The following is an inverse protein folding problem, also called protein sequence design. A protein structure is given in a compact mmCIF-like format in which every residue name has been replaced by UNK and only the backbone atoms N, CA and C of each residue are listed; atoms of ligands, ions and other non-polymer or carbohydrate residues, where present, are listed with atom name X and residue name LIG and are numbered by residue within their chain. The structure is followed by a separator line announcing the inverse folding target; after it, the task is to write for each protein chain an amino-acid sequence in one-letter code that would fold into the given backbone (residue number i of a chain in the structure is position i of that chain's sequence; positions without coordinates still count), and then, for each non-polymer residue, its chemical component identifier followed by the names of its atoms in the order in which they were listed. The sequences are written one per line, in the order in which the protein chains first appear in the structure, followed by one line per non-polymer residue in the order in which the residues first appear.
data_IF_726881521653
#
_entry.id   IF_726881521653
#
_cell.length_a   1.000
_cell.length_b   1.000
_cell.length_c   1.000
_cell.angle_alpha   90.00
_cell.angle_beta   90.00
_cell.angle_gamma   90.00
#
_symmetry.space_group_name_H-M   'P 1'
#
loop_
_entity.id
_entity.type
_entity.pdbx_description
1 polymer ?
#
# COMPACT_ATOMS: atom_id res chain seq x y z
N UNK A 1 -3.29 -7.04 2.59
CA UNK A 1 -3.36 -7.82 3.36
C UNK A 1 -2.79 -7.30 5.12
N UNK A 2 -4.01 -6.50 5.13
CA UNK A 2 -3.87 -5.80 6.49
C UNK A 2 -4.21 -6.84 7.80
N UNK A 3 -3.50 -7.23 9.16
CA UNK A 3 -3.53 -7.99 9.83
C UNK A 3 -4.52 -7.50 10.67
N UNK A 4 -5.19 -8.29 11.95
CA UNK A 4 -6.29 -7.71 12.55
C UNK A 4 -5.63 -7.50 13.52
N UNK A 5 -5.99 -6.24 14.27
CA UNK A 5 -5.73 -5.43 15.50
C UNK A 5 -5.10 -6.44 16.90
N UNK A 6 -6.31 -7.30 17.11
CA UNK A 6 -5.73 -8.19 18.13
C UNK A 6 -3.85 -8.66 17.84
N UNK A 7 -4.38 -9.09 16.42
CA UNK A 7 -3.13 -10.66 16.26
C UNK A 7 -2.32 -9.98 16.33
N UNK A 8 -2.21 -8.54 15.49
CA UNK A 8 -0.99 -7.41 15.45
C UNK A 8 -0.53 -7.44 16.87
N UNK A 9 -1.57 -6.58 17.57
CA UNK A 9 -1.37 -6.21 19.42
C UNK A 9 -0.35 -7.36 20.10
N UNK A 10 -0.65 -8.95 19.60
CA UNK A 10 -0.13 -10.03 20.25
C UNK A 10 1.47 -10.46 20.00
N UNK A 11 1.29 -10.11 18.64
CA UNK A 11 2.69 -9.88 17.90
C UNK A 11 3.29 -9.43 18.38
N UNK A 12 2.79 -7.84 18.53
CA UNK A 12 3.85 -6.60 18.80
C UNK A 12 4.20 -6.89 20.49
N UNK A 13 3.39 -7.26 21.67
CA UNK A 13 3.40 -7.83 22.71
C UNK A 13 5.28 -8.71 22.94
N UNK A 14 4.61 -9.23 22.23
CA UNK A 14 5.82 -10.64 21.99
C UNK A 14 7.19 -10.11 21.81
N UNK A 15 7.23 -9.13 20.39
CA UNK A 15 8.43 -8.61 20.50
C UNK A 15 9.07 -7.72 21.16
N UNK A 16 8.23 -6.65 21.75
CA UNK A 16 8.54 -5.96 22.66
C UNK A 16 9.37 -6.55 24.13
N UNK A 17 8.44 -8.10 24.71
CA UNK A 17 9.56 -8.55 25.41
C UNK A 17 10.78 -9.30 25.29
N UNK A 18 10.87 -9.41 23.66
CA UNK A 18 12.43 -9.71 23.53
C UNK A 18 13.13 -8.38 23.01
N UNK A 19 12.78 -7.44 22.56
CA UNK A 19 13.73 -6.23 22.14
C UNK A 19 14.02 -5.29 23.34
N UNK A 20 12.61 -5.48 24.15
CA UNK A 20 12.66 -4.58 25.30
C UNK A 20 12.76 -5.18 26.65
N UNK A 21 13.95 -6.48 26.44
CA UNK A 21 14.58 -6.78 27.51
C UNK A 21 14.63 -6.49 28.84
N UNK A 22 15.58 -5.33 28.81
CA UNK A 22 16.16 -3.96 29.79
C UNK A 22 15.37 -2.60 29.67
N UNK A 23 14.12 -3.10 29.45
CA UNK A 23 13.47 -1.91 29.70
C UNK A 23 13.93 -0.23 29.09
N UNK A 24 14.66 -0.59 27.99
CA UNK A 24 15.10 0.88 27.81
C UNK A 24 14.54 1.74 26.74
N UNK A 25 13.32 1.34 26.26
CA UNK A 25 12.39 1.65 25.46
C UNK A 25 11.37 2.49 26.27
N UNK A 26 11.57 3.78 26.12
CA UNK A 26 10.24 4.91 26.66
C UNK A 26 9.17 4.33 25.95
N UNK A 27 7.83 4.18 27.04
CA UNK A 27 6.67 3.81 26.39
C UNK A 27 6.02 4.59 25.35
N UNK A 28 6.38 6.62 24.91
CA UNK A 28 6.07 7.15 24.14
C UNK A 28 6.32 6.40 22.71
N UNK A 29 8.21 5.69 22.85
CA UNK A 29 8.36 5.19 21.77
C UNK A 29 7.60 4.20 21.25
N UNK A 30 7.45 3.19 22.20
CA UNK A 30 6.82 2.14 22.06
C UNK A 30 5.63 2.27 20.94
N UNK A 31 4.59 3.30 21.81
CA UNK A 31 3.28 3.84 21.59
C UNK A 31 3.55 3.85 20.23
N UNK A 32 4.04 5.20 19.60
CA UNK A 32 4.61 5.20 18.63
C UNK A 32 4.71 4.55 17.03
N UNK A 33 5.52 3.37 17.62
CA UNK A 33 6.00 2.07 16.74
C UNK A 33 4.85 1.75 16.94
N UNK A 34 4.00 1.55 17.48
CA UNK A 34 2.79 0.64 17.51
C UNK A 34 1.57 1.38 16.69
N UNK A 35 1.24 2.39 16.92
CA UNK A 35 0.77 3.10 15.85
C UNK A 35 1.43 3.40 14.14
N UNK A 36 2.37 3.09 13.98
CA UNK A 36 3.39 3.69 12.83
C UNK A 36 2.69 2.48 11.97
N UNK A 37 2.66 0.90 12.51
CA UNK A 37 2.12 -0.08 11.85
C UNK A 37 0.54 -0.80 12.28
N UNK A 38 -0.20 -0.18 12.73
CA UNK A 38 -1.75 0.06 12.81
C UNK A 38 -1.97 0.56 11.20
N UNK A 39 -3.50 0.08 10.78
CA UNK A 39 -3.66 0.72 9.66
C UNK A 39 -4.14 2.16 9.57
N UNK A 40 -3.95 2.82 8.31
CA UNK A 40 -3.66 4.61 8.58
C UNK A 40 -4.68 5.21 9.13
N UNK A 41 -6.20 4.25 8.44
CA UNK A 41 -7.35 4.89 8.89
C UNK A 41 -7.51 4.97 10.35
N UNK A 42 -7.62 3.45 10.92
CA UNK A 42 -7.72 4.01 12.69
C UNK A 42 -6.39 4.80 13.06
N UNK A 43 -5.16 4.78 12.63
CA UNK A 43 -4.29 5.48 13.54
C UNK A 43 -4.68 7.09 13.76
N UNK A 44 -5.35 8.04 13.11
CA UNK A 44 -5.74 9.45 13.57
C UNK A 44 -6.10 9.12 14.68
N UNK A 45 -7.57 8.40 14.71
CA UNK A 45 -8.53 8.06 15.75
C UNK A 45 -7.71 7.55 17.32
N UNK A 46 -6.88 6.45 17.17
CA UNK A 46 -5.90 5.73 17.93
C UNK A 46 -5.40 7.20 18.63
N UNK A 47 -4.53 7.94 17.81
CA UNK A 47 -3.49 9.10 18.58
C UNK A 47 -4.35 9.84 19.11
N UNK A 48 -5.73 10.36 18.57
CA UNK A 48 -6.47 11.24 18.75
C UNK A 48 -7.16 10.88 20.73
N UNK A 49 -6.83 9.60 21.16
CA UNK A 49 -7.27 9.49 22.67
C UNK A 49 -5.76 9.32 23.36
N UNK A 50 -4.71 9.88 22.73
CA UNK A 50 -3.67 10.31 23.69
C UNK A 50 -3.25 9.16 24.93
N UNK A 51 -2.71 8.29 24.05
CA UNK A 51 -2.47 6.45 24.71
C UNK A 51 -1.20 7.06 25.28
N UNK A 52 -0.86 6.80 27.08
CA UNK A 52 0.21 6.88 27.71
C UNK A 52 1.09 6.18 28.07
N UNK A 53 0.28 4.83 27.22
CA UNK A 53 1.17 3.22 27.54
C UNK A 53 0.50 2.54 26.23
N UNK A 54 1.48 1.22 26.06
CA UNK A 54 0.68 0.25 25.01
C UNK A 54 -0.06 -0.56 24.97
N UNK A 55 -0.87 -0.32 26.52
CA UNK A 55 -2.58 -1.20 26.88
C UNK A 55 -3.03 -0.44 26.09
N UNK A 56 -3.38 0.89 26.81
CA UNK A 56 -4.41 2.08 26.55
C UNK A 56 -4.38 2.49 24.98
N UNK A 57 -3.18 2.12 23.99
CA UNK A 57 -3.24 2.19 22.75
C UNK A 57 -3.78 1.02 21.94
N UNK A 58 -3.49 -0.25 22.41
CA UNK A 58 -4.27 -1.37 22.41
C UNK A 58 -5.94 -0.92 22.12
N UNK A 59 -6.48 -0.93 23.53
CA UNK A 59 -8.01 -0.85 24.16
C UNK A 59 -8.51 0.20 23.27
N UNK A 60 -8.10 0.97 22.82
CA UNK A 60 -8.58 2.43 21.89
C UNK A 60 -8.60 1.95 20.55
N UNK A 61 -7.31 1.07 19.99
CA UNK A 61 -7.51 0.86 18.69
C UNK A 61 -8.96 -0.20 18.15
N UNK A 62 -8.45 -1.25 19.29
CA UNK A 62 -10.00 -2.07 19.49
C UNK A 62 -11.15 -1.47 19.44
N UNK A 63 -11.50 -0.47 20.21
CA UNK A 63 -12.93 0.28 20.61
C UNK A 63 -12.88 1.06 18.93
N UNK A 64 -11.98 1.59 18.53
CA UNK A 64 -12.01 2.28 17.11
C UNK A 64 -12.71 1.09 16.31
N UNK A 65 -11.78 0.24 16.21
CA UNK A 65 -12.29 -1.16 15.23
C UNK A 65 -13.89 -1.43 15.46
N UNK A 66 -14.23 -1.63 16.93
CA UNK A 66 -15.46 -1.90 17.16
C UNK A 66 -16.37 -0.84 16.52
N UNK A 67 -16.11 0.53 16.51
CA UNK A 67 -16.81 1.46 15.73
C UNK A 67 -17.01 1.56 14.24
N UNK A 68 -15.85 1.07 13.84
CA UNK A 68 -15.73 0.65 12.44
C UNK A 68 -16.05 -0.56 12.33
N UNK A 69 -17.17 -0.84 11.93
CA UNK A 69 -17.42 -2.40 11.49
C UNK A 69 -17.24 -2.06 10.05
N UNK A 70 -16.98 -3.41 9.67
CA UNK A 70 -15.21 -3.71 8.95
C UNK A 70 -16.26 -3.56 7.26
N UNK A 71 -17.49 -3.04 7.27
CA UNK A 71 -18.07 -3.20 5.60
C UNK A 71 -18.27 -2.02 4.21
N UNK A 72 -17.36 -1.27 4.78
CA UNK A 72 -17.57 -0.21 3.86
C UNK A 72 -16.04 0.70 3.03
N UNK A 73 -15.00 0.31 3.48
CA UNK A 73 -13.59 0.62 2.85
C UNK A 73 -12.77 -0.61 1.79
N UNK A 74 -12.89 -1.32 1.90
CA UNK A 74 -12.50 -2.89 0.91
C UNK A 74 -13.11 -2.88 -0.28
N UNK A 75 -14.33 -2.34 0.03
CA UNK A 75 -14.81 -2.72 -1.64
C UNK A 75 -14.39 -1.28 -2.47
N UNK A 76 -14.55 -0.21 -1.84
CA UNK A 76 -14.43 1.44 -2.34
C UNK A 76 -12.78 1.01 -2.84
N UNK A 77 -11.65 0.48 -2.40
CA UNK A 77 -10.55 0.59 -2.63
C UNK A 77 -10.29 -0.71 -3.94
N UNK A 78 -10.93 -1.84 -4.00
CA UNK A 78 -11.05 -2.62 -4.79
C UNK A 78 -11.91 -1.81 -6.43
N UNK A 79 -13.25 -1.21 -6.03
CA UNK A 79 -13.19 -0.48 -6.95
C UNK A 79 -12.62 1.04 -7.89
N UNK A 80 -11.79 1.39 -6.97
CA UNK A 80 -10.96 2.47 -7.33
C UNK A 80 -9.51 1.89 -8.59
N UNK A 81 -9.27 0.29 -7.71
CA UNK A 81 -7.87 0.08 -8.46
C UNK A 81 -8.18 -0.65 -9.99
N UNK A 82 -9.32 -1.32 -9.94
CA UNK A 82 -10.49 -1.79 -11.37
C UNK A 82 -10.40 -0.45 -12.44
N UNK A 83 -10.55 0.55 -11.42
CA UNK A 83 -11.26 1.18 -12.64
C UNK A 83 -9.79 2.15 -13.15
N UNK A 84 -8.98 2.55 -12.62
CA UNK A 84 -7.54 2.79 -13.09
C UNK A 84 -6.55 1.90 -13.61
N UNK A 85 -7.05 0.50 -13.67
CA UNK A 85 -6.35 -0.50 -14.56
C UNK A 85 -7.25 -0.66 -15.71
N UNK A 86 -8.56 -0.37 -16.14
CA UNK A 86 -9.22 -0.17 -17.57
C UNK A 86 -9.12 1.21 -17.96
N UNK A 87 -8.85 2.05 -17.17
CA UNK A 87 -8.65 3.37 -17.77
C UNK A 87 -7.11 3.38 -18.18
N UNK A 88 -6.33 2.59 -18.08
CA UNK A 88 -5.24 2.17 -18.45
C UNK A 88 -4.88 1.28 -19.60
N UNK A 89 -5.64 0.41 -19.69
CA UNK A 89 -6.12 -0.58 -20.82
C UNK A 89 -6.63 0.31 -22.31
N UNK A 90 -7.97 0.81 -21.60
CA UNK A 90 -8.56 1.79 -22.51
C UNK A 90 -7.50 2.85 -23.28
N UNK A 91 -6.37 3.15 -22.74
CA UNK A 91 -5.70 3.95 -23.39
C UNK A 91 -4.43 3.34 -24.17
N UNK A 92 -3.93 2.01 -23.58
CA UNK A 92 -3.16 1.23 -24.29
C UNK A 92 -3.88 0.76 -25.69
N UNK A 93 -4.57 0.16 -25.45
CA UNK A 93 -6.03 -0.04 -26.48
C UNK A 93 -5.73 0.94 -27.68
N UNK A 94 -6.49 2.03 -27.14
CA UNK A 94 -6.60 3.40 -28.48
C UNK A 94 -5.28 3.38 -28.92
N UNK A 95 -4.13 3.35 -28.05
CA UNK A 95 -2.82 3.62 -28.87
C UNK A 95 -2.50 2.66 -29.53
N UNK A 96 -3.11 1.67 -29.24
CA UNK A 96 -2.70 0.43 -30.49
C UNK A 96 -3.13 0.62 -31.76
N UNK A 97 -4.36 1.45 -32.53
CA UNK A 97 -5.18 1.31 -33.22
C UNK A 97 -4.25 2.61 -34.15
N UNK A 98 -3.66 3.86 -33.30
CA UNK A 98 -2.91 4.72 -34.11
C UNK A 98 -1.97 4.14 -35.22
N UNK A 99 -1.29 2.91 -34.79
CA UNK A 99 0.14 2.43 -35.25
C UNK A 99 -0.15 1.26 -36.63
N UNK A 100 -1.51 1.34 -37.05
CA UNK A 100 -1.71 0.21 -38.26
C UNK A 100 -2.05 1.09 -39.10
N UNK A 101 -1.64 2.60 -39.53
CA UNK A 101 -1.25 2.95 -40.91
C UNK A 101 -0.40 4.01 -40.94
N UNK A 102 0.74 3.20 -41.32
CA UNK A 102 1.87 3.90 -42.95
C UNK A 102 2.94 2.61 -42.50
N UNK A 103 2.69 1.53 -42.95
CA UNK A 103 3.56 0.51 -43.46
C UNK A 103 3.36 0.23 -45.00
N UNK A 104 3.52 1.26 -45.91
CA UNK A 104 3.18 1.42 -47.18
C UNK A 104 4.78 1.85 -48.14
N UNK A 105 5.69 -0.03 -47.59
CA UNK A 105 6.97 0.17 -48.74
C UNK A 105 7.53 0.73 -48.54
N UNK A 106 8.88 0.58 -47.78
CA UNK A 106 10.29 -0.11 -47.91
C UNK A 106 10.66 -1.24 -48.51
N UNK A 107 11.26 -1.55 -49.94
CA UNK A 107 11.65 -2.82 -50.07
C UNK A 107 13.24 -3.40 -49.10
N UNK A 108 13.06 -4.70 -48.62
CA UNK A 108 13.72 -5.04 -47.51
C UNK A 108 15.22 -5.53 -48.15
N UNK A 109 15.59 -4.86 -48.85
CA UNK A 109 16.98 -4.88 -49.17
C UNK A 109 17.71 -3.37 -48.70
N UNK A 110 17.48 -2.45 -48.61
CA UNK A 110 18.07 -1.35 -48.22
C UNK A 110 18.51 -1.32 -47.11
N UNK A 111 19.94 -1.27 -47.31
CA UNK A 111 21.52 -1.36 -46.35
C UNK A 111 21.88 -0.09 -46.76
N UNK A 112 21.62 1.08 -45.84
CA UNK A 112 22.37 2.28 -46.02
C UNK A 112 24.11 2.46 -45.15
N UNK A 113 24.57 0.99 -45.44
CA UNK A 113 26.05 0.79 -45.19
C UNK A 113 26.86 0.26 -46.41
N UNK A 114 26.59 0.36 -47.32
CA UNK A 114 26.75 -0.02 -48.50
C UNK A 114 27.05 0.65 -49.71
N UNK A 115 27.66 1.97 -49.57
CA UNK A 115 28.44 2.67 -50.41
C UNK A 115 29.40 3.45 -49.68
N UNK A 116 30.56 1.97 -50.04
CA UNK A 116 31.75 2.74 -50.66
C UNK A 116 32.64 1.59 -51.25
N UNK A 117 32.92 1.34 -52.82
CA UNK A 117 33.73 0.75 -53.43
C UNK A 117 33.46 0.94 -54.70
N UNK A 118 33.13 2.37 -55.62
CA UNK A 118 33.53 2.44 -56.91
C UNK A 118 34.59 3.49 -57.53
#
# INVERSE_FOLDING_TARGET
PYEKVDFYAGKFKRLLKKVNSSSALSDKYTVRLFLNRLRKNIVPLVAFNHPKNIEEAIDAAKQVKSDQQDDELEQVLDDYEEKELSEIEAYMANSQEEYELETDLLPLDYNPWNEENH
#
